data_IF_260982689568
#
_entry.id   IF_260982689568
#
_cell.length_a   1.000
_cell.length_b   1.000
_cell.length_c   1.000
_cell.angle_alpha   90.00
_cell.angle_beta   90.00
_cell.angle_gamma   90.00
#
_symmetry.space_group_name_H-M   'P 1'
#
loop_
_entity.id
_entity.type
_entity.pdbx_description
1 polymer ?
#
# COMPACT_ATOMS: atom_id res chain seq x y z
N UNK A 1 -35.65 0.36 27.76
CA UNK A 1 -37.04 -0.75 26.58
C UNK A 1 -36.06 -1.42 26.13
N UNK A 2 -34.65 -1.25 25.74
CA UNK A 2 -33.72 -1.79 24.68
C UNK A 2 -33.29 -3.33 24.99
N UNK A 3 -33.65 -3.70 26.37
CA UNK A 3 -32.57 -4.68 27.08
C UNK A 3 -33.22 -6.11 26.36
N UNK A 4 -33.75 -6.47 25.23
CA UNK A 4 -33.90 -7.80 24.92
C UNK A 4 -33.28 -7.46 23.09
N UNK A 5 -33.56 -6.19 22.31
CA UNK A 5 -33.28 -6.15 20.98
C UNK A 5 -31.02 -6.19 20.90
N UNK A 6 -30.68 -5.84 21.77
CA UNK A 6 -29.30 -5.39 21.92
C UNK A 6 -28.32 -6.98 21.87
N UNK A 7 -28.53 -7.53 23.36
CA UNK A 7 -28.07 -8.78 23.42
C UNK A 7 -28.19 -9.86 21.98
N UNK A 8 -30.01 -9.39 21.11
CA UNK A 8 -30.23 -10.31 19.53
C UNK A 8 -29.08 -10.00 18.30
N UNK A 9 -29.37 -8.63 18.27
CA UNK A 9 -28.00 -8.06 17.66
C UNK A 9 -26.41 -8.63 17.59
N UNK A 10 -26.35 -8.28 18.96
CA UNK A 10 -24.69 -9.14 19.15
C UNK A 10 -25.02 -10.61 19.14
N UNK A 11 -25.43 -11.90 19.27
CA UNK A 11 -25.72 -13.16 18.71
C UNK A 11 -25.56 -13.12 16.79
N UNK A 12 -26.66 -12.38 16.53
CA UNK A 12 -26.39 -12.11 15.47
C UNK A 12 -25.05 -11.40 14.60
N UNK A 13 -24.30 -11.03 15.40
CA UNK A 13 -23.09 -10.12 15.17
C UNK A 13 -23.27 -8.48 14.10
N UNK A 14 -24.47 -8.60 14.06
CA UNK A 14 -24.89 -7.14 13.98
C UNK A 14 -24.89 -5.54 14.60
N UNK A 15 -23.30 -5.61 14.71
CA UNK A 15 -22.51 -4.36 15.19
C UNK A 15 -23.27 -3.06 14.44
N UNK A 16 -23.11 -2.92 13.66
CA UNK A 16 -23.89 -1.35 13.15
C UNK A 16 -24.95 -1.28 13.61
N UNK A 17 -26.20 -2.02 13.25
CA UNK A 17 -27.12 -1.88 13.79
C UNK A 17 -27.06 -1.45 15.40
N UNK A 18 -26.46 -2.23 16.14
CA UNK A 18 -26.53 -2.30 17.92
C UNK A 18 -25.49 -0.72 18.48
N UNK A 19 -24.74 -0.47 17.54
CA UNK A 19 -23.77 1.13 17.81
C UNK A 19 -24.94 2.43 16.79
N UNK A 20 -26.08 2.17 15.91
CA UNK A 20 -27.10 2.91 15.35
C UNK A 20 -28.26 2.97 15.95
N UNK A 21 -28.70 2.07 16.92
CA UNK A 21 -30.16 1.41 17.20
C UNK A 21 -30.83 2.83 18.03
N UNK A 22 -29.93 3.65 19.11
CA UNK A 22 -30.88 4.50 19.56
C UNK A 22 -30.82 5.82 18.83
N UNK A 23 -29.77 6.54 18.18
CA UNK A 23 -29.76 7.10 17.04
C UNK A 23 -30.87 7.00 15.92
N UNK A 24 -31.58 5.77 15.31
CA UNK A 24 -31.98 5.77 14.37
C UNK A 24 -33.32 5.41 15.34
N UNK A 25 -33.67 5.19 16.39
CA UNK A 25 -34.97 5.25 16.95
C UNK A 25 -35.31 6.50 17.14
N UNK A 26 -34.34 7.41 17.53
CA UNK A 26 -34.72 8.84 17.58
C UNK A 26 -34.85 9.66 15.91
N UNK A 27 -34.46 9.34 14.81
CA UNK A 27 -34.49 9.68 13.99
C UNK A 27 -35.82 9.37 13.66
N UNK A 28 -36.40 8.04 13.57
CA UNK A 28 -37.74 7.43 13.48
C UNK A 28 -39.24 8.16 14.03
N UNK A 29 -38.80 8.65 15.10
CA UNK A 29 -39.52 8.80 15.79
C UNK A 29 -39.81 10.86 15.49
N UNK A 30 -38.65 11.51 14.98
CA UNK A 30 -39.06 12.67 15.09
C UNK A 30 -39.33 13.08 13.30
N UNK A 31 -39.11 12.35 12.37
CA UNK A 31 -39.11 12.16 11.21
C UNK A 31 -40.19 11.64 10.48
N UNK A 32 -40.43 10.71 11.32
CA UNK A 32 -41.86 10.03 10.99
C UNK A 32 -41.85 8.78 9.56
N UNK A 33 -40.04 8.12 10.23
CA UNK A 33 -39.92 7.19 9.25
C UNK A 33 -41.06 5.88 9.42
N UNK A 34 -41.23 4.85 8.16
CA UNK A 34 -42.05 4.14 7.88
C UNK A 34 -41.28 2.80 8.80
N UNK A 35 -42.03 2.26 8.74
CA UNK A 35 -41.14 0.94 9.03
C UNK A 35 -40.25 0.22 8.33
N UNK A 36 -40.56 0.56 6.99
CA UNK A 36 -39.86 -0.11 5.72
C UNK A 36 -38.22 0.56 5.72
N UNK A 37 -38.39 2.57 5.77
CA UNK A 37 -37.27 2.71 5.72
C UNK A 37 -36.35 2.72 6.83
N UNK A 38 -37.24 2.79 8.25
CA UNK A 38 -36.65 2.43 9.61
C UNK A 38 -35.51 1.15 9.33
N UNK A 39 -36.14 0.09 8.49
CA UNK A 39 -35.52 -0.90 8.80
C UNK A 39 -34.06 -1.20 7.70
N UNK A 40 -34.91 -0.57 6.23
CA UNK A 40 -33.43 -0.14 5.31
C UNK A 40 -32.59 0.25 5.86
N UNK A 41 -32.62 1.74 6.51
CA UNK A 41 -31.61 2.53 7.49
C UNK A 41 -30.58 1.88 8.77
N UNK A 42 -31.28 0.73 8.97
CA UNK A 42 -30.70 -0.12 9.74
C UNK A 42 -29.89 -1.02 9.59
N UNK A 43 -30.25 -1.47 8.16
CA UNK A 43 -30.02 -2.65 7.31
C UNK A 43 -28.12 -1.92 6.61
N UNK A 44 -28.22 -0.60 6.43
CA UNK A 44 -27.58 0.48 5.44
C UNK A 44 -26.43 0.52 6.60
N UNK A 45 -26.84 0.84 7.51
CA UNK A 45 -25.64 0.58 8.78
C UNK A 45 -25.16 -0.28 9.21
N UNK A 46 -25.35 -1.37 8.98
CA UNK A 46 -24.71 -2.84 8.86
C UNK A 46 -23.68 -2.89 8.16
N UNK A 47 -24.61 -2.67 6.93
CA UNK A 47 -23.65 -2.80 5.58
C UNK A 47 -22.48 -2.25 5.15
N UNK A 48 -22.53 -1.01 5.89
CA UNK A 48 -21.53 0.45 5.82
C UNK A 48 -20.59 -0.27 6.88
N UNK A 49 -21.04 -0.38 8.45
CA UNK A 49 -19.54 -0.53 9.56
C UNK A 49 -19.07 -2.32 9.18
N UNK A 50 -20.00 -2.97 8.26
CA UNK A 50 -18.89 -4.24 7.79
C UNK A 50 -18.49 -4.26 6.57
N UNK A 51 -18.45 -3.17 5.53
CA UNK A 51 -17.74 -2.49 4.40
C UNK A 51 -16.24 -2.03 5.21
N UNK A 52 -16.63 -1.05 6.01
CA UNK A 52 -15.54 -0.55 6.54
C UNK A 52 -14.48 -1.39 7.49
N UNK A 53 -15.08 -2.30 8.39
CA UNK A 53 -14.22 -3.08 9.01
C UNK A 53 -13.72 -3.87 7.86
N UNK A 54 -14.24 -4.45 6.98
CA UNK A 54 -13.08 -5.15 6.37
C UNK A 54 -12.59 -4.36 5.62
N UNK A 55 -12.26 -3.07 4.83
CA UNK A 55 -11.08 -2.68 4.87
C UNK A 55 -10.30 -2.17 5.39
N UNK A 56 -10.69 -1.89 6.71
CA UNK A 56 -9.78 -1.46 7.76
C UNK A 56 -8.66 -2.91 8.34
N UNK A 57 -9.44 -4.22 7.76
CA UNK A 57 -8.81 -5.62 8.46
C UNK A 57 -7.77 -5.81 7.08
N UNK A 58 -8.23 -5.64 5.95
CA UNK A 58 -7.22 -5.70 4.51
C UNK A 58 -5.91 -4.56 5.15
N UNK A 59 -6.38 -3.57 5.16
CA UNK A 59 -5.35 -2.19 5.34
C UNK A 59 -4.21 -2.67 6.43
N UNK A 60 -4.65 -3.61 7.57
CA UNK A 60 -3.88 -4.19 8.28
C UNK A 60 -3.17 -5.47 8.37
N UNK A 61 -3.84 -6.13 7.02
CA UNK A 61 -3.00 -7.36 6.30
C UNK A 61 -2.24 -6.74 5.62
N UNK A 62 -2.35 -5.77 5.35
CA UNK A 62 -1.50 -5.12 3.60
C UNK A 62 0.30 -4.73 4.11
N UNK A 63 0.05 -4.63 5.51
CA UNK A 63 1.35 -4.55 5.97
C UNK A 63 2.29 -3.66 5.29
N UNK A 64 1.32 -2.45 5.62
CA UNK A 64 2.21 -0.58 4.61
C UNK A 64 3.19 -0.44 5.57
N UNK A 65 4.23 0.08 5.14
CA UNK A 65 5.30 0.96 6.01
C UNK A 65 4.54 2.43 6.89
N UNK A 66 3.86 2.96 5.67
CA UNK A 66 3.05 3.84 6.43
C UNK A 66 1.47 3.82 5.51
N UNK A 67 0.51 4.46 6.07
CA UNK A 67 -0.76 4.25 5.24
C UNK A 67 -0.80 5.84 4.93
N UNK A 68 -0.62 5.60 3.56
CA UNK A 68 -0.65 6.84 2.33
C UNK A 68 -1.49 6.61 1.40
N UNK A 69 -2.17 8.00 0.85
CA UNK A 69 -3.42 8.08 -0.04
C UNK A 69 -3.04 9.11 -1.43
N UNK A 70 -3.51 8.75 -2.43
CA UNK A 70 -3.06 9.22 -3.59
C UNK A 70 -3.36 10.96 -3.39
N UNK A 71 -4.39 11.07 -2.82
CA UNK A 71 -4.61 12.65 -2.72
C UNK A 71 -3.32 13.35 -1.71
N UNK A 72 -2.77 12.82 -0.73
CA UNK A 72 -1.74 13.42 -0.37
C UNK A 72 -0.28 13.69 -1.23
N UNK A 73 -0.49 12.85 -2.44
CA UNK A 73 0.71 13.30 -3.60
C UNK A 73 1.08 14.54 -4.49
N UNK A 74 2.00 15.18 -3.88
CA UNK A 74 2.19 16.46 -4.68
C UNK A 74 2.40 16.14 -6.46
N UNK A 75 1.46 15.75 -6.84
CA UNK A 75 2.25 15.98 -8.16
C UNK A 75 2.28 17.35 -8.86
N UNK A 76 2.57 18.58 -8.54
CA UNK A 76 3.06 20.00 -9.03
C UNK A 76 4.57 19.72 -8.67
N UNK A 77 4.98 19.14 -7.74
CA UNK A 77 6.80 18.70 -7.35
C UNK A 77 7.39 18.17 -7.94
N UNK A 78 6.76 16.73 -8.82
CA UNK A 78 7.29 16.28 -9.90
C UNK A 78 6.44 15.99 -11.06
N UNK A 79 6.77 17.34 -11.96
CA UNK A 79 5.61 17.09 -13.09
C UNK A 79 6.04 15.86 -13.71
N UNK A 80 7.26 14.89 -13.96
CA UNK A 80 7.44 13.86 -14.83
C UNK A 80 6.59 12.94 -14.30
N UNK A 81 6.35 12.89 -13.39
CA UNK A 81 4.95 11.44 -13.53
C UNK A 81 3.17 12.13 -13.35
N UNK A 82 3.32 11.25 -14.56
CA UNK A 82 1.82 11.31 -15.55
C UNK A 82 0.77 11.14 -14.32
N UNK A 83 0.31 12.20 -13.83
CA UNK A 83 -1.11 12.21 -12.95
C UNK A 83 -1.83 10.67 -13.70
N UNK A 84 -2.10 10.82 -15.08
CA UNK A 84 -3.68 9.78 -15.61
C UNK A 84 -2.76 8.60 -15.41
N UNK A 85 -1.86 8.12 -15.96
CA UNK A 85 -0.87 7.06 -15.94
C UNK A 85 -0.84 6.09 -14.19
N UNK A 86 -0.86 7.04 -13.32
CA UNK A 86 -1.05 7.05 -11.55
C UNK A 86 -2.61 6.59 -11.23
N UNK A 87 -3.43 7.40 -11.92
CA UNK A 87 -4.73 6.84 -11.84
C UNK A 87 -5.34 5.42 -12.73
N UNK A 88 -4.73 5.56 -13.90
CA UNK A 88 -5.05 4.26 -14.50
C UNK A 88 -4.83 3.10 -13.55
N UNK A 89 -3.79 3.67 -12.97
CA UNK A 89 -2.74 1.63 -12.21
C UNK A 89 -3.97 2.12 -10.85
N UNK A 90 -4.27 3.02 -10.49
CA UNK A 90 -5.34 2.87 -9.08
C UNK A 90 -6.58 2.42 -9.51
N UNK A 91 -7.05 2.28 -10.92
CA UNK A 91 -8.34 1.33 -11.16
C UNK A 91 -8.53 -0.11 -11.09
N UNK A 92 -6.89 -0.64 -10.90
CA UNK A 92 -6.46 -1.88 -10.51
C UNK A 92 -7.08 -2.91 -12.06
N UNK A 93 -6.53 -2.00 -12.84
CA UNK A 93 -6.90 -2.61 -14.19
C UNK A 93 -5.65 -3.72 -14.72
N UNK A 94 -4.59 -3.23 -13.96
CA UNK A 94 -3.47 -4.05 -14.42
C UNK A 94 -3.62 -5.59 -13.65
N UNK A 95 -3.82 -5.43 -12.20
CA UNK A 95 -4.15 -5.77 -11.23
C UNK A 95 -4.93 -7.71 -11.81
N UNK A 96 -6.33 -6.84 -12.28
CA UNK A 96 -7.33 -7.63 -13.03
C UNK A 96 -6.70 -8.65 -14.24
N UNK A 97 -5.85 -7.82 -15.07
CA UNK A 97 -5.04 -8.04 -16.07
C UNK A 97 -4.01 -9.07 -15.79
N UNK A 98 -3.92 -9.48 -14.90
CA UNK A 98 -2.37 -9.42 -14.19
C UNK A 98 -0.89 -9.48 -14.61
N UNK A 99 -0.69 -7.74 -14.34
CA UNK A 99 0.18 -7.23 -15.50
C UNK A 99 0.75 -6.56 -14.20
N UNK A 100 2.36 -6.65 -13.88
CA UNK A 100 2.91 -6.37 -13.61
C UNK A 100 3.97 -4.59 -13.47
N UNK A 101 4.06 -4.00 -12.83
CA UNK A 101 4.45 -2.65 -12.45
C UNK A 101 5.90 -2.68 -11.78
N UNK A 102 6.41 -1.65 -12.38
CA UNK A 102 7.65 -1.67 -12.49
C UNK A 102 8.18 0.40 -12.20
N UNK A 103 8.49 0.15 -10.57
CA UNK A 103 8.87 1.74 -10.98
C UNK A 103 10.52 2.37 -10.72
N UNK A 104 11.31 2.95 -11.63
CA UNK A 104 12.21 2.99 -11.53
C UNK A 104 12.65 4.45 -11.59
N UNK A 105 13.59 5.36 -10.85
CA UNK A 105 14.50 6.64 -10.71
C UNK A 105 14.94 6.53 -9.17
N UNK A 106 15.61 7.60 -9.26
CA UNK A 106 16.31 7.76 -7.82
C UNK A 106 15.27 8.41 -6.54
N UNK A 107 16.26 7.68 -5.35
CA UNK A 107 15.92 7.57 -4.03
C UNK A 107 15.14 9.15 -3.99
N UNK A 108 13.69 9.41 -3.26
CA UNK A 108 13.22 10.01 -3.11
C UNK A 108 12.60 11.05 -3.83
N UNK A 109 12.14 10.32 -4.98
CA UNK A 109 11.07 11.05 -6.31
C UNK A 109 9.33 10.63 -5.94
N UNK A 110 9.46 9.60 -4.70
CA UNK A 110 7.93 9.25 -4.43
C UNK A 110 7.58 7.79 -5.02
N UNK A 111 7.91 7.47 -5.34
CA UNK A 111 7.81 5.65 -5.72
C UNK A 111 7.22 4.85 -4.54
N UNK A 112 7.80 4.82 -3.52
CA UNK A 112 7.05 4.28 -2.19
C UNK A 112 6.00 4.77 -1.85
N UNK A 113 5.94 6.23 -1.78
CA UNK A 113 4.31 6.62 -1.57
C UNK A 113 3.27 6.26 -2.84
N UNK A 114 3.82 6.51 -4.26
CA UNK A 114 2.68 5.77 -5.27
C UNK A 114 2.20 4.53 -5.04
N UNK A 115 3.16 3.75 -4.69
CA UNK A 115 3.19 1.80 -4.42
C UNK A 115 2.08 1.64 -3.48
N UNK A 116 2.54 2.26 -2.44
CA UNK A 116 1.36 2.21 -1.29
C UNK A 116 0.04 3.09 -1.43
N UNK A 117 -0.04 4.11 -1.86
CA UNK A 117 -1.15 4.79 -2.32
C UNK A 117 -1.71 3.75 -3.16
N UNK A 118 -1.41 3.59 -4.61
CA UNK A 118 -2.28 2.55 -5.37
C UNK A 118 -2.79 1.62 -4.48
N UNK A 119 -1.76 0.34 -3.85
CA UNK A 119 -2.05 -0.43 -2.92
C UNK A 119 -3.49 -0.18 -2.10
N UNK A 120 -3.78 1.01 -1.44
CA UNK A 120 -4.67 1.77 -0.85
C UNK A 120 -5.91 1.72 -1.29
N UNK A 121 -5.50 2.80 -2.65
CA UNK A 121 -6.90 1.88 -3.85
C UNK A 121 -7.28 0.93 -3.97
N UNK A 122 -6.70 0.17 -4.12
CA UNK A 122 -7.14 -1.19 -4.25
C UNK A 122 -7.77 -1.87 -3.56
N UNK A 123 -7.03 -1.87 -2.31
CA UNK A 123 -7.93 -2.15 -0.97
C UNK A 123 -9.35 -2.03 -0.71
N UNK A 124 -9.52 -0.68 -1.23
CA UNK A 124 -11.14 0.29 -1.53
C UNK A 124 -11.66 -0.51 -1.87
N UNK A 125 -10.89 -1.10 -3.50
CA UNK A 125 -11.85 -1.42 -4.34
C UNK A 125 -12.14 -2.99 -4.15
N UNK A 126 -11.58 -3.22 -3.10
CA UNK A 126 -11.89 -5.12 -2.75
C UNK A 126 -10.88 -5.95 -2.67
N UNK A 127 -10.10 -5.46 -3.25
CA UNK A 127 -8.57 -6.50 -3.61
C UNK A 127 -7.79 -6.67 -2.42
N UNK A 128 -6.89 -7.06 -2.36
CA UNK A 128 -6.05 -7.69 -0.96
C UNK A 128 -4.78 -7.01 -1.44
N UNK A 129 -3.66 -6.86 -0.76
CA UNK A 129 -2.37 -6.37 -1.34
C UNK A 129 -1.71 -6.73 -0.03
N UNK A 130 -0.34 -6.90 -0.02
CA UNK A 130 0.73 -7.17 0.97
C UNK A 130 1.62 -6.56 0.20
N UNK A 131 2.46 -5.87 1.61
CA UNK A 131 3.37 -4.90 1.19
C UNK A 131 4.66 -5.30 1.96
N UNK A 132 5.61 -5.17 1.56
CA UNK A 132 6.88 -5.74 2.47
C UNK A 132 8.48 -5.51 2.03
N UNK A 133 9.47 -4.64 2.56
CA UNK A 133 10.70 -3.89 1.76
C UNK A 133 11.61 -5.63 1.50
N UNK A 134 12.29 -5.76 0.37
CA UNK A 134 12.58 -6.55 -0.19
C UNK A 134 14.09 -6.83 1.12
N UNK A 135 14.36 -6.35 1.63
CA UNK A 135 15.07 -6.58 2.98
C UNK A 135 14.28 -8.11 4.16
N UNK A 136 13.31 -7.58 4.19
CA UNK A 136 12.23 -8.16 5.45
C UNK A 136 11.79 -9.26 4.40
N UNK A 137 11.30 -9.24 3.37
CA UNK A 137 10.87 -10.66 2.28
C UNK A 137 12.47 -11.64 2.64
N UNK A 138 13.48 -11.32 2.47
CA UNK A 138 14.31 -11.93 2.55
C UNK A 138 14.57 -12.31 4.07
N UNK A 139 14.49 -11.75 5.14
CA UNK A 139 14.38 -11.75 6.58
C UNK A 139 13.31 -13.29 6.88
N UNK A 140 11.99 -12.81 5.94
CA UNK A 140 10.97 -13.84 6.48
C UNK A 140 11.19 -14.88 5.54
N UNK A 141 11.96 -15.34 4.92
CA UNK A 141 12.24 -16.34 4.46
C UNK A 141 13.65 -17.17 4.81
N UNK A 142 14.62 -16.40 5.41
CA UNK A 142 15.84 -17.03 6.32
C UNK A 142 15.48 -17.41 7.36
N UNK A 143 14.21 -16.92 8.19
CA UNK A 143 13.80 -16.92 9.52
C UNK A 143 13.15 -18.57 9.39
N UNK A 144 12.51 -18.99 8.27
CA UNK A 144 11.39 -20.52 8.22
C UNK A 144 11.91 -21.13 7.60
N UNK A 145 13.45 -21.29 6.70
CA UNK A 145 14.21 -22.16 6.59
C UNK A 145 14.60 -22.91 7.91
N UNK A 146 14.69 -22.81 9.20
CA UNK A 146 15.47 -23.03 10.33
C UNK A 146 14.13 -23.73 10.95
N UNK A 147 13.37 -23.58 10.55
CA UNK A 147 11.67 -24.32 10.91
C UNK A 147 10.65 -24.80 10.16
N UNK A 148 11.58 -25.47 9.06
CA UNK A 148 10.42 -26.01 7.71
C UNK A 148 9.06 -25.80 7.66
N UNK A 149 9.27 -24.28 7.87
CA UNK A 149 8.07 -23.64 7.62
C UNK A 149 7.58 -22.74 6.19
N UNK A 150 8.73 -22.81 5.13
CA UNK A 150 8.40 -22.60 4.33
C UNK A 150 7.17 -22.39 2.68
N UNK A 151 6.53 -23.69 3.07
CA UNK A 151 5.43 -22.87 2.43
C UNK A 151 4.23 -21.88 2.82
N UNK A 152 3.93 -22.01 4.43
CA UNK A 152 3.67 -21.06 4.74
C UNK A 152 3.71 -19.66 4.73
N UNK A 153 5.22 -19.07 4.48
CA UNK A 153 5.67 -18.13 4.13
C UNK A 153 5.53 -17.77 2.99
N UNK A 154 5.34 -18.54 1.93
CA UNK A 154 5.84 -18.61 0.68
C UNK A 154 3.99 -18.29 0.27
N UNK A 155 3.06 -18.70 0.66
CA UNK A 155 1.69 -18.38 1.06
C UNK A 155 1.30 -17.16 0.73
N UNK A 156 1.74 -16.60 2.07
CA UNK A 156 1.66 -15.15 2.44
C UNK A 156 2.01 -14.00 1.23
N UNK A 157 3.01 -14.69 0.41
CA UNK A 157 3.90 -13.75 -0.50
C UNK A 157 2.87 -13.97 -2.07
N UNK A 158 2.12 -15.33 -1.73
CA UNK A 158 1.27 -15.70 -3.61
C UNK A 158 0.10 -15.50 -3.33
N UNK A 159 -0.76 -15.17 -2.27
CA UNK A 159 -1.83 -15.10 -2.17
C UNK A 159 -2.62 -13.93 -1.87
N UNK A 160 -2.25 -12.38 -2.53
CA UNK A 160 -2.53 -11.21 -2.16
C UNK A 160 -2.97 -11.12 -3.58
N UNK A 161 -3.70 -10.25 -4.03
CA UNK A 161 -4.09 -9.85 -5.17
C UNK A 161 -2.72 -8.89 -5.76
N UNK A 162 -2.44 -8.26 -4.92
CA UNK A 162 -1.13 -7.32 -5.62
C UNK A 162 -0.01 -7.57 -4.24
N UNK A 163 1.07 -7.80 -4.71
CA UNK A 163 2.48 -7.88 -4.05
C UNK A 163 3.42 -6.52 -3.80
N UNK A 164 3.46 -5.63 -3.18
CA UNK A 164 4.53 -4.79 -3.50
C UNK A 164 5.93 -5.12 -2.22
N UNK A 165 6.88 -5.38 -3.29
CA UNK A 165 8.40 -5.40 -2.86
C UNK A 165 9.49 -3.86 -2.91
N UNK A 166 9.25 -3.02 -2.08
CA UNK A 166 9.80 -2.27 -1.94
C UNK A 166 11.66 -2.17 -1.77
N UNK A 167 11.55 -0.67 -1.93
CA UNK A 167 12.97 -0.77 -1.40
C UNK A 167 14.37 -1.48 -2.25
N UNK A 168 14.35 -1.62 -3.36
CA UNK A 168 14.95 -2.47 -4.37
C UNK A 168 15.90 -0.94 -4.80
N UNK A 169 17.45 -1.83 -4.64
CA UNK A 169 18.42 -0.76 -5.12
C UNK A 169 18.97 0.17 -3.83
N UNK A 170 18.60 0.12 -2.60
CA UNK A 170 19.22 0.76 -2.02
C UNK A 170 20.41 0.02 -1.01
N UNK A 171 20.58 -1.04 -0.74
CA UNK A 171 21.66 -1.69 -0.40
C UNK A 171 22.20 -2.91 -1.08
N UNK A 172 23.17 -3.53 -1.14
CA UNK A 172 23.31 -5.39 -1.82
C UNK A 172 22.38 -5.70 -0.87
N UNK A 173 21.80 -7.18 -1.42
CA UNK A 173 20.83 -7.55 -1.03
C UNK A 173 21.87 -8.75 -0.38
N UNK A 174 21.57 -9.61 0.53
CA UNK A 174 22.05 -10.91 1.98
C UNK A 174 22.31 -11.70 0.69
N UNK A 175 23.63 -12.48 0.48
CA UNK A 175 23.52 -14.13 0.30
C UNK A 175 22.26 -15.04 -0.21
N UNK A 176 22.02 -15.63 -1.25
CA UNK A 176 20.57 -16.66 -1.57
C UNK A 176 19.15 -15.08 -1.47
N UNK A 177 19.06 -14.07 -1.34
CA UNK A 177 18.28 -13.33 -1.61
C UNK A 177 17.92 -13.43 -3.10
N UNK A 178 18.38 -13.30 -4.41
CA UNK A 178 18.04 -13.70 -5.25
C UNK A 178 16.93 -14.83 -5.34
N UNK A 179 17.43 -15.83 -5.11
CA UNK A 179 16.77 -17.50 -4.99
C UNK A 179 15.09 -17.07 -4.62
N UNK A 180 14.98 -16.61 -3.55
CA UNK A 180 13.54 -16.10 -2.51
C UNK A 180 12.61 -15.04 -3.48
N UNK A 181 13.47 -14.10 -3.82
CA UNK A 181 12.81 -13.15 -5.22
C UNK A 181 12.41 -13.60 -6.28
N UNK A 182 13.57 -14.68 -7.06
CA UNK A 182 13.08 -15.43 -8.31
C UNK A 182 11.72 -16.59 -7.94
N UNK A 183 11.24 -17.26 -6.60
CA UNK A 183 10.56 -18.29 -6.44
C UNK A 183 9.01 -17.19 -6.48
N UNK A 184 9.04 -16.17 -5.44
CA UNK A 184 8.30 -15.16 -5.55
C UNK A 184 7.64 -15.08 -6.89
N UNK A 185 8.39 -13.70 -7.74
CA UNK A 185 8.44 -13.52 -8.82
C UNK A 185 7.66 -14.85 -10.03
N UNK A 186 8.08 -15.87 -9.66
CA UNK A 186 8.14 -17.29 -10.88
C UNK A 186 6.79 -17.62 -10.90
N UNK A 187 6.15 -17.79 -9.33
CA UNK A 187 4.79 -18.24 -8.96
C UNK A 187 3.98 -17.59 -8.68
N UNK A 188 4.13 -16.27 -8.74
CA UNK A 188 2.91 -15.07 -9.46
C UNK A 188 3.13 -14.54 -10.96
N UNK A 189 3.80 -15.03 -11.48
CA UNK A 189 3.92 -14.95 -13.60
C UNK A 189 2.67 -15.08 -14.12
N UNK A 190 2.18 -14.47 -14.07
CA UNK A 190 0.58 -14.55 -15.01
C UNK A 190 -0.45 -15.56 -14.23
N UNK A 191 -0.50 -15.34 -12.96
CA UNK A 191 -1.26 -15.51 -12.08
C UNK A 191 -1.98 -14.48 -11.14
N UNK A 192 -0.71 -13.61 -10.57
CA UNK A 192 -0.86 -12.55 -9.68
C UNK A 192 -0.18 -10.78 -10.31
N UNK A 193 -0.40 -10.08 -9.91
CA UNK A 193 0.26 -9.06 -9.92
C UNK A 193 1.24 -8.58 -8.95
N UNK A 194 2.31 -8.56 -9.12
CA UNK A 194 3.64 -7.71 -8.35
C UNK A 194 4.14 -6.10 -8.81
N UNK A 195 4.35 -5.09 -8.00
CA UNK A 195 4.42 -3.99 -8.07
C UNK A 195 6.12 -4.12 -7.48
N UNK A 196 7.10 -3.11 -8.11
CA UNK A 196 8.12 -3.44 -7.46
C UNK A 196 8.83 -1.94 -7.86
N UNK A 197 9.23 -0.78 -7.17
CA UNK A 197 10.03 -0.11 -7.21
C UNK A 197 11.62 -0.11 -6.89
N UNK A 198 12.16 0.38 -7.73
CA UNK A 198 13.98 0.09 -7.79
C UNK A 198 14.51 1.80 -7.71
N UNK A 199 15.30 1.52 -7.32
CA UNK A 199 16.57 3.25 -7.21
C UNK A 199 17.95 2.71 -7.98
N UNK A 200 17.99 1.75 -8.66
CA UNK A 200 18.80 1.25 -9.28
C UNK A 200 17.80 0.86 -11.31
N UNK A 201 19.08 1.12 -11.91
CA UNK A 201 18.34 0.83 -13.69
C UNK A 201 18.37 -0.65 -13.04
N UNK A 202 18.01 -1.22 -14.68
CA UNK A 202 17.31 -3.37 -14.85
C UNK A 202 19.08 -4.17 -14.99
N UNK A 203 19.81 -3.10 -15.67
CA UNK A 203 21.45 -3.40 -16.19
C UNK A 203 21.87 -3.69 -14.64
N UNK A 204 22.14 -2.95 -13.15
CA UNK A 204 22.70 -3.00 -11.99
C UNK A 204 21.50 -4.06 -10.87
N UNK A 205 20.56 -4.48 -11.39
CA UNK A 205 20.24 -5.99 -10.73
C UNK A 205 20.73 -7.11 -10.36
N UNK A 206 21.99 -7.51 -11.39
CA UNK A 206 22.78 -8.43 -11.49
C UNK A 206 23.80 -8.36 -10.35
N UNK A 207 24.00 -7.21 -10.07
CA UNK A 207 24.93 -6.74 -9.08
C UNK A 207 24.35 -6.63 -7.53
N UNK A 208 23.15 -6.03 -7.64
CA UNK A 208 22.51 -5.89 -6.40
C UNK A 208 22.31 -7.19 -5.91
N UNK A 209 21.43 -8.39 -6.54
CA UNK A 209 21.27 -9.48 -6.25
C UNK A 209 22.46 -10.35 -6.21
N UNK A 210 23.76 -10.06 -6.27
CA UNK A 210 24.66 -10.89 -6.32
C UNK A 210 24.77 -12.31 -7.34
N UNK A 211 23.79 -12.19 -7.96
CA UNK A 211 23.38 -13.25 -8.90
C UNK A 211 23.00 -13.00 -10.44
N UNK A 212 23.81 -12.86 -11.24
CA UNK A 212 23.81 -12.87 -12.66
C UNK A 212 22.66 -13.41 -13.32
N UNK A 213 22.88 -14.70 -13.03
CA UNK A 213 21.71 -15.66 -13.77
C UNK A 213 19.93 -15.36 -12.96
N UNK A 214 20.33 -15.59 -11.49
CA UNK A 214 18.71 -15.12 -10.78
C UNK A 214 18.37 -14.06 -11.38
N UNK A 215 18.76 -12.91 -11.23
CA UNK A 215 18.49 -11.26 -11.78
C UNK A 215 18.00 -11.43 -13.08
N UNK A 216 18.82 -12.15 -14.02
CA UNK A 216 18.35 -12.10 -15.42
C UNK A 216 17.01 -13.21 -15.81
N UNK A 217 16.86 -13.90 -14.86
CA UNK A 217 15.34 -14.96 -15.03
C UNK A 217 14.19 -14.29 -14.07
N UNK A 218 14.77 -13.40 -12.95
CA UNK A 218 13.75 -12.62 -12.56
C UNK A 218 13.26 -11.60 -13.46
N UNK A 219 14.25 -10.74 -14.34
CA UNK A 219 13.80 -9.90 -15.34
C UNK A 219 13.28 -9.84 -16.66
N UNK A 220 13.70 -11.30 -17.07
CA UNK A 220 12.90 -11.63 -18.03
C UNK A 220 11.48 -11.97 -17.49
N UNK A 221 11.11 -12.56 -16.87
CA UNK A 221 9.42 -13.03 -16.17
C UNK A 221 8.94 -11.86 -15.86
N UNK A 222 9.37 -10.75 -14.87
CA UNK A 222 8.61 -9.86 -14.35
C UNK A 222 8.48 -8.96 -15.66
N UNK A 223 9.63 -8.06 -16.62
CA UNK A 223 9.32 -7.72 -17.48
C UNK A 223 8.32 -7.83 -18.86
N UNK A 224 7.95 -9.27 -19.33
CA UNK A 224 7.51 -10.34 -20.08
C UNK A 224 5.97 -9.34 -20.55
N UNK A 225 5.06 -8.98 -18.68
CA UNK A 225 3.83 -8.17 -18.76
C UNK A 225 4.14 -7.16 -18.08
N UNK A 226 5.41 -6.78 -17.79
CA UNK A 226 4.94 -5.61 -16.76
C UNK A 226 4.60 -3.89 -17.33
N UNK A 227 4.41 -2.69 -16.76
CA UNK A 227 3.96 -1.38 -17.39
C UNK A 227 5.49 -1.23 -16.30
N UNK A 228 6.40 -0.28 -17.21
CA UNK A 228 7.37 0.22 -16.55
C UNK A 228 7.56 2.01 -16.37
N UNK A 229 7.41 2.10 -15.07
CA UNK A 229 7.29 3.66 -15.11
C UNK A 229 7.82 4.31 -14.29
N UNK A 230 8.86 5.19 -15.06
CA UNK A 230 9.86 5.90 -14.94
C UNK A 230 9.55 7.41 -14.49
N UNK A 231 10.56 7.56 -13.20
CA UNK A 231 10.33 8.82 -12.52
C UNK A 231 11.51 9.42 -12.84
N UNK A 232 11.85 10.30 -12.65
CA UNK A 232 12.89 11.44 -12.75
C UNK A 232 12.35 12.80 -12.11
N UNK A 233 13.48 13.61 -11.66
CA UNK A 233 13.15 14.52 -10.41
C UNK A 233 14.15 14.82 -9.13
N UNK A 234 13.87 15.83 -8.69
CA UNK A 234 14.57 16.07 -6.91
C UNK A 234 13.92 15.07 -6.18
N UNK A 235 15.01 14.57 -5.06
CA UNK A 235 14.34 14.14 -3.78
C UNK A 235 13.58 15.29 -2.89
N UNK A 236 11.77 14.54 -2.88
CA UNK A 236 10.99 15.45 -2.47
C UNK A 236 11.17 15.46 0.01
N UNK A 237 12.43 14.79 -0.10
CA UNK A 237 12.67 14.44 1.57
C UNK A 237 13.59 15.55 1.46
N UNK A 238 14.65 15.83 0.59
CA UNK A 238 15.18 17.21 0.49
C UNK A 238 15.05 18.34 0.05
N UNK A 239 14.10 18.53 -0.62
CA UNK A 239 13.40 19.98 -1.28
C UNK A 239 12.63 20.41 0.33
N UNK A 240 12.35 19.51 1.34
CA UNK A 240 11.51 20.16 2.37
C UNK A 240 12.53 20.64 3.45
N UNK A 241 13.64 19.89 3.33
CA UNK A 241 14.63 20.48 4.35
C UNK A 241 15.02 21.72 4.05
N UNK A 242 15.24 21.95 2.75
CA UNK A 242 15.83 23.21 2.34
C UNK A 242 14.57 24.26 3.04
N UNK A 243 12.60 24.32 2.71
CA UNK A 243 12.26 25.23 3.24
C UNK A 243 12.23 25.45 4.55
N UNK A 244 12.22 23.85 5.12
CA UNK A 244 12.18 24.20 7.06
C UNK A 244 13.43 25.02 7.25
N UNK A 245 14.85 24.81 6.82
CA UNK A 245 16.18 26.00 6.78
C UNK A 245 16.13 27.49 6.44
N UNK A 246 15.31 27.82 5.69
CA UNK A 246 14.66 29.10 4.97
C UNK A 246 13.87 29.84 5.96
N UNK A 247 12.81 29.07 7.00
CA UNK A 247 12.49 29.58 8.05
C UNK A 247 12.98 29.85 9.53
N UNK A 248 14.58 29.66 9.56
CA UNK A 248 14.58 29.84 10.73
C UNK A 248 15.63 30.24 10.64
N UNK A 249 15.86 32.12 9.53
CA UNK A 249 16.73 32.95 10.04
C UNK A 249 15.96 33.76 11.22
N UNK A 250 17.08 34.01 11.97
CA UNK A 250 16.69 34.34 13.41
C UNK A 250 16.44 35.98 12.95
N UNK A 251 16.15 36.74 13.59
CA UNK A 251 15.68 38.21 13.53
C UNK A 251 16.73 39.25 13.81
N UNK A 252 17.30 39.78 13.01
CA UNK A 252 18.47 40.81 13.30
C UNK A 252 18.52 41.53 14.57
N UNK A 253 19.50 40.99 14.96
CA UNK A 253 19.90 41.50 16.13
C UNK A 253 19.50 43.57 16.70
N UNK A 254 18.70 44.34 17.30
CA UNK A 254 18.23 45.47 17.58
C UNK A 254 19.86 45.61 17.96
N UNK A 255 20.12 47.22 17.89
CA UNK A 255 21.69 47.98 17.72
C UNK A 255 21.28 48.52 19.27
N UNK A 256 22.22 48.03 20.08
CA UNK A 256 22.59 48.92 21.47
C UNK A 256 23.17 50.30 21.29
N UNK A 257 22.23 51.08 21.71
CA UNK A 257 22.70 52.54 22.28
C UNK A 257 23.74 52.15 23.30
N UNK A 258 25.23 52.92 23.29
CA UNK A 258 25.97 53.21 24.49
C UNK A 258 26.85 54.80 23.88
N UNK A 259 26.57 55.68 25.01
CA UNK A 259 27.02 56.72 25.15
C UNK A 259 27.05 57.79 24.91
#
# INVERSE_FOLDING_TARGET
>A
MNNTISPMLKKLRLSGMNESLEVRLHEASSTGLTHLEFFELMLQDEINIRGDRQIERRIKKANFRDVRRLEDFDFGFNKTIKKNAVYELATGRFVRERRDVLWLGPPGTGKSHLCQSIGLSLIRAGMTVYYRSIFDVVRDFLHDEALDGHERILKRYLEPDLLIIDDMGMKQLPKRSGEYLFEVVMRRHDVRSTMMPSNRPLEEWGKLIGDVPSATAILDRFLHHSEVMQITGRSYRMGNSEKTSNSTKAPTGSATEEA
#
